data_IF_406989461843
#
_entry.id   IF_406989461843
#
_cell.length_a   1.000
_cell.length_b   1.000
_cell.length_c   1.000
_cell.angle_alpha   90.00
_cell.angle_beta   90.00
_cell.angle_gamma   90.00
#
_symmetry.space_group_name_H-M   'P 1'
#
loop_
_entity.id
_entity.type
_entity.pdbx_description
1 polymer ?
#
# COMPACT_ATOMS: atom_id res chain seq x y z
N UNK A 1 14.48 20.21 -5.92
CA UNK A 1 13.53 18.95 -5.70
C UNK A 1 12.89 20.04 -4.39
N UNK A 2 12.72 21.09 -3.95
CA UNK A 2 12.19 21.43 -2.82
C UNK A 2 10.68 22.33 -3.57
N UNK A 3 10.88 23.18 -4.46
CA UNK A 3 9.95 23.45 -5.03
C UNK A 3 8.70 22.62 -5.70
N UNK A 4 9.36 21.07 -6.10
CA UNK A 4 8.49 20.20 -6.62
C UNK A 4 7.72 19.44 -5.32
N UNK A 5 7.93 19.17 -4.13
CA UNK A 5 7.80 18.81 -2.97
C UNK A 5 6.32 19.98 -2.44
N UNK A 6 6.45 21.36 -2.59
CA UNK A 6 5.67 22.95 -2.69
C UNK A 6 4.30 22.81 -3.65
N UNK A 7 5.35 22.09 -4.77
CA UNK A 7 3.80 22.41 -5.67
C UNK A 7 2.82 21.17 -5.15
N UNK A 8 3.09 20.00 -4.62
CA UNK A 8 2.05 18.91 -4.29
C UNK A 8 1.80 19.13 -3.37
N UNK A 9 1.64 19.52 -2.44
CA UNK A 9 1.29 20.27 -1.03
C UNK A 9 0.43 21.00 -1.52
N UNK A 10 0.51 22.38 -2.65
CA UNK A 10 -0.66 23.48 -2.77
C UNK A 10 -1.62 22.39 -3.88
N UNK A 11 -1.34 22.11 -4.48
CA UNK A 11 -2.61 20.45 -5.22
C UNK A 11 -3.20 19.84 -4.10
N UNK A 12 -2.67 19.11 -3.09
CA UNK A 12 -3.29 18.20 -1.96
C UNK A 12 -3.89 19.32 -1.43
N UNK A 13 -3.80 20.53 -1.36
CA UNK A 13 -4.48 21.23 0.29
C UNK A 13 -5.63 22.12 -0.89
N UNK A 14 -5.75 21.94 -2.19
CA UNK A 14 -6.93 22.56 -2.76
C UNK A 14 -8.02 21.79 -3.11
N UNK A 15 -7.98 20.18 -2.54
CA UNK A 15 -8.88 18.86 -2.41
C UNK A 15 -9.84 19.12 -1.19
N UNK A 16 -11.08 19.18 -1.65
CA UNK A 16 -11.81 18.69 -0.58
C UNK A 16 -11.55 17.48 0.26
N UNK A 17 -12.10 17.71 1.67
CA UNK A 17 -12.03 16.12 2.56
C UNK A 17 -10.50 15.93 2.88
N UNK A 18 -10.35 15.30 3.56
CA UNK A 18 -9.21 14.63 4.56
C UNK A 18 -7.92 14.12 3.81
N UNK A 19 -6.80 15.14 3.42
CA UNK A 19 -5.78 14.73 2.56
C UNK A 19 -5.00 14.99 3.67
N UNK A 20 -3.99 13.69 3.65
CA UNK A 20 -2.35 13.53 3.98
C UNK A 20 -1.68 13.22 2.83
N UNK A 21 -0.42 13.73 2.88
CA UNK A 21 0.30 13.64 2.06
C UNK A 21 1.87 13.84 2.67
N UNK A 22 2.88 12.55 2.92
CA UNK A 22 4.32 12.36 2.94
C UNK A 22 4.84 12.22 1.14
N UNK A 23 6.28 13.43 1.43
CA UNK A 23 7.30 12.81 0.06
C UNK A 23 8.41 13.22 0.61
N UNK A 24 9.52 12.08 0.52
CA UNK A 24 10.17 12.47 0.74
C UNK A 24 11.45 12.12 -0.36
N UNK A 25 12.49 12.84 -0.83
CA UNK A 25 14.03 12.97 -1.79
C UNK A 25 14.64 11.91 -0.85
N UNK A 26 15.25 10.79 -0.91
CA UNK A 26 16.14 10.25 -0.14
C UNK A 26 17.50 10.65 -0.28
N UNK A 27 17.70 11.12 -1.58
CA UNK A 27 19.17 11.42 -1.83
C UNK A 27 19.65 12.59 -1.05
N UNK A 28 19.13 13.33 -0.68
CA UNK A 28 18.82 14.86 -0.23
C UNK A 28 18.58 14.77 1.10
N UNK A 29 17.35 14.42 1.84
CA UNK A 29 17.07 14.41 3.01
C UNK A 29 15.62 15.46 2.71
N UNK A 30 15.45 16.12 1.69
CA UNK A 30 14.03 17.04 1.24
C UNK A 30 13.08 15.72 1.69
N UNK A 31 11.95 16.66 2.43
CA UNK A 31 11.12 15.82 3.28
C UNK A 31 9.74 17.56 2.71
N UNK A 32 8.48 16.39 2.61
CA UNK A 32 7.29 17.52 3.04
C UNK A 32 6.05 16.68 4.03
N UNK A 33 5.94 17.04 4.90
CA UNK A 33 4.71 16.19 6.03
C UNK A 33 3.57 17.12 5.61
N UNK A 34 2.60 17.23 5.20
CA UNK A 34 0.75 17.77 5.13
C UNK A 34 -0.10 16.91 5.51
N UNK A 35 -0.63 17.10 7.04
CA UNK A 35 -1.10 15.98 7.77
C UNK A 35 -1.35 14.63 7.45
N UNK A 36 0.41 14.43 7.24
CA UNK A 36 1.04 13.09 7.53
C UNK A 36 0.83 11.92 8.12
N UNK A 37 0.62 12.81 9.76
CA UNK A 37 0.49 11.75 10.74
C UNK A 37 -1.30 11.83 11.18
N UNK A 38 -2.16 12.37 10.20
CA UNK A 38 -3.56 12.17 10.17
C UNK A 38 -4.01 10.69 10.04
N UNK A 39 -4.55 10.09 11.09
CA UNK A 39 -5.57 8.74 10.70
C UNK A 39 -5.93 9.11 9.55
N UNK A 40 -6.04 7.65 8.86
CA UNK A 40 -7.25 7.95 7.50
C UNK A 40 -7.07 6.38 7.67
N UNK A 41 -8.74 6.05 7.22
CA UNK A 41 -9.25 4.67 6.53
C UNK A 41 -8.81 3.61 6.02
N UNK A 42 -7.67 3.05 5.66
CA UNK A 42 -6.81 2.61 5.13
C UNK A 42 -6.89 2.10 3.51
N UNK A 43 -8.35 1.46 3.47
CA UNK A 43 -8.90 0.75 2.32
C UNK A 43 -7.68 -0.33 2.09
N UNK A 44 -7.27 -0.55 0.72
CA UNK A 44 -6.02 -1.55 0.49
C UNK A 44 -4.46 -1.31 1.10
N UNK A 45 -4.47 0.26 1.62
CA UNK A 45 -2.80 0.18 1.71
C UNK A 45 -2.97 -0.36 3.34
N UNK A 46 -3.40 -1.59 3.65
CA UNK A 46 -3.17 -1.91 5.29
C UNK A 46 -2.30 -3.22 4.62
N UNK A 47 -2.24 -3.55 3.17
CA UNK A 47 -1.51 -4.77 2.60
C UNK A 47 -0.17 -4.48 2.51
N UNK A 48 0.33 -3.52 3.03
CA UNK A 48 1.76 -3.64 3.39
C UNK A 48 2.14 -3.99 4.33
N UNK A 49 2.49 -3.37 5.48
CA UNK A 49 2.25 -3.92 6.63
C UNK A 49 2.09 -5.41 6.88
N UNK A 50 0.48 -5.94 6.02
CA UNK A 50 0.61 -7.78 6.30
C UNK A 50 1.68 -8.10 5.44
N UNK A 51 2.03 -7.53 4.22
CA UNK A 51 3.30 -8.42 3.31
C UNK A 51 4.61 -8.56 4.64
N UNK A 52 4.98 -7.26 4.44
CA UNK A 52 5.82 -7.18 6.10
C UNK A 52 5.58 -8.59 6.72
N UNK A 53 4.84 -8.78 7.43
CA UNK A 53 4.62 -9.64 8.47
C UNK A 53 4.95 -10.95 7.62
N UNK A 54 4.24 -11.12 6.61
CA UNK A 54 4.04 -12.49 5.88
C UNK A 54 5.87 -12.95 5.90
N UNK A 55 6.40 -11.88 5.34
CA UNK A 55 8.28 -12.12 4.93
C UNK A 55 8.78 -12.37 6.40
N UNK A 56 8.70 -11.71 7.52
CA UNK A 56 9.02 -11.73 8.67
C UNK A 56 8.73 -13.40 9.20
N UNK A 57 7.61 -13.72 8.97
CA UNK A 57 7.05 -15.29 9.10
C UNK A 57 8.01 -16.20 8.46
N UNK A 58 8.49 -16.31 7.21
CA UNK A 58 8.91 -16.68 6.42
C UNK A 58 10.59 -16.50 6.90
N UNK A 59 11.05 -16.04 6.44
CA UNK A 59 12.18 -15.96 7.50
C UNK A 59 12.68 -16.13 8.38
N UNK A 60 11.96 -16.35 9.31
CA UNK A 60 11.75 -16.47 10.88
C UNK A 60 11.73 -18.90 10.54
N UNK A 61 11.37 -19.10 9.41
CA UNK A 61 11.14 -20.23 9.36
C UNK A 61 9.39 -20.82 9.70
N UNK A 62 8.65 -19.93 10.21
CA UNK A 62 7.39 -20.30 10.98
C UNK A 62 6.04 -20.31 9.71
N UNK A 63 6.41 -19.32 8.71
CA UNK A 63 5.62 -19.47 7.27
C UNK A 63 6.26 -20.05 6.02
N UNK A 64 5.88 -21.22 5.05
CA UNK A 64 6.67 -21.42 4.07
C UNK A 64 5.87 -21.01 2.83
N UNK A 65 6.15 -19.84 2.14
CA UNK A 65 5.80 -19.75 1.07
C UNK A 65 5.53 -20.38 0.04
N UNK A 66 6.14 -21.57 -0.14
CA UNK A 66 5.27 -22.85 -1.21
C UNK A 66 4.52 -23.34 -0.35
N UNK A 67 3.78 -23.26 0.59
CA UNK A 67 2.78 -24.37 1.44
C UNK A 67 1.59 -24.09 0.21
N UNK A 68 0.72 -24.66 0.08
CA UNK A 68 -0.24 -25.19 -0.75
C UNK A 68 -1.82 -24.28 -0.30
N UNK A 69 -2.50 -23.54 -0.40
CA UNK A 69 -3.76 -23.07 -0.29
C UNK A 69 -4.91 -23.27 -1.14
N UNK A 70 -5.68 -23.97 -0.65
CA UNK A 70 -7.03 -24.54 -1.38
C UNK A 70 -7.80 -23.33 -1.52
N UNK A 71 -8.43 -22.59 -2.47
CA UNK A 71 -9.47 -20.87 -2.18
C UNK A 71 -11.06 -22.37 -2.40
N UNK A 72 -11.46 -21.70 -1.08
CA UNK A 72 -13.13 -22.49 -1.26
C UNK A 72 -13.96 -21.54 -1.27
N UNK A 73 -15.15 -21.78 -2.19
CA UNK A 73 -16.31 -20.67 -2.22
C UNK A 73 -16.84 -19.61 -1.47
N UNK A 74 -16.53 -19.75 0.23
CA UNK A 74 -17.21 -19.30 1.26
C UNK A 74 -16.09 -18.27 1.10
N UNK A 75 -14.75 -18.35 1.11
CA UNK A 75 -13.70 -17.57 1.32
C UNK A 75 -13.37 -16.93 0.10
N UNK A 76 -13.90 -16.69 -1.11
CA UNK A 76 -14.14 -15.93 -2.51
C UNK A 76 -14.74 -14.45 -2.13
N UNK A 77 -14.38 -13.30 -2.08
CA UNK A 77 -14.48 -11.66 -1.91
C UNK A 77 -14.88 -10.92 -3.28
N UNK A 78 -15.65 -10.12 -3.31
CA UNK A 78 -15.71 -9.38 -4.37
C UNK A 78 -14.93 -8.13 -4.51
N UNK A 79 -15.55 -7.25 -5.45
CA UNK A 79 -14.25 -5.97 -5.64
C UNK A 79 -12.64 -6.83 -6.19
N UNK A 80 -11.65 -6.06 -6.42
CA UNK A 80 -10.42 -6.89 -6.61
C UNK A 80 -10.08 -7.73 -6.33
N UNK A 81 -8.81 -8.24 -7.41
CA UNK A 81 -8.09 -9.50 -7.32
C UNK A 81 -8.76 -10.39 -8.45
N UNK A 82 -8.15 -11.60 -8.68
CA UNK A 82 -8.18 -12.55 -9.58
C UNK A 82 -8.84 -13.98 -8.81
N UNK A 83 -8.93 -13.75 -8.11
CA UNK A 83 -9.29 -15.22 -7.16
C UNK A 83 -10.54 -15.54 -6.83
N UNK A 84 -11.33 -14.67 -6.58
CA UNK A 84 -12.84 -14.63 -6.73
C UNK A 84 -13.67 -15.25 -8.18
N UNK A 85 -12.62 -14.73 -9.52
CA UNK A 85 -13.10 -15.30 -10.39
C UNK A 85 -12.76 -16.52 -11.17
N UNK A 86 -11.29 -17.02 -10.14
CA UNK A 86 -11.17 -18.55 -10.78
C UNK A 86 -12.23 -19.67 -10.48
N UNK A 87 -12.36 -20.97 -10.73
CA UNK A 87 -12.69 -22.46 -10.02
C UNK A 87 -12.65 -22.96 -8.62
N UNK A 88 -14.18 -22.99 -7.95
CA UNK A 88 -13.65 -23.33 -6.60
C UNK A 88 -13.18 -24.33 -6.66
N UNK A 89 -12.36 -24.27 -5.50
CA UNK A 89 -11.06 -25.25 -5.00
C UNK A 89 -9.78 -25.48 -6.19
N UNK A 90 -9.60 -24.10 -6.74
CA UNK A 90 -8.03 -23.73 -7.13
C UNK A 90 -7.24 -23.73 -5.74
N UNK A 91 -6.05 -24.55 -6.55
CA UNK A 91 -5.11 -24.38 -5.45
C UNK A 91 -3.85 -23.38 -5.68
N UNK A 92 -3.03 -22.74 -4.68
CA UNK A 92 -1.83 -21.62 -5.03
C UNK A 92 -1.42 -21.52 -3.60
N UNK A 93 -0.24 -20.84 -3.74
CA UNK A 93 1.01 -21.08 -2.89
C UNK A 93 0.73 -20.20 -2.33
N UNK A 94 0.96 -20.02 -1.16
CA UNK A 94 1.54 -18.98 -0.30
C UNK A 94 1.68 -17.83 -0.46
N UNK A 95 3.16 -17.91 -1.14
CA UNK A 95 4.05 -16.61 -2.26
C UNK A 95 2.87 -16.49 -3.08
N UNK A 96 2.36 -16.93 -3.62
CA UNK A 96 1.14 -16.22 -4.95
C UNK A 96 0.35 -15.47 -4.31
N UNK A 97 -0.41 -15.51 -3.23
CA UNK A 97 -1.56 -15.05 -2.21
C UNK A 97 -0.71 -13.75 -1.85
N UNK A 98 0.76 -13.25 -1.35
CA UNK A 98 1.56 -12.03 -1.69
C UNK A 98 1.26 -11.57 -2.08
N UNK A 99 1.56 -11.91 -3.92
CA UNK A 99 1.92 -11.36 -4.77
C UNK A 99 0.61 -11.07 -5.41
N UNK A 100 -0.44 -11.51 -4.90
CA UNK A 100 -1.74 -11.06 -5.72
C UNK A 100 -2.42 -10.03 -4.80
N UNK A 101 -2.04 -10.31 -4.01
CA UNK A 101 -2.62 -9.00 -2.54
C UNK A 101 -1.96 -8.06 -2.74
N UNK A 102 -0.91 -7.95 -3.33
CA UNK A 102 -0.21 -6.56 -3.43
C UNK A 102 -0.60 -5.95 -4.87
N UNK A 103 -0.31 -6.60 -6.30
CA UNK A 103 -0.49 -6.44 -7.70
C UNK A 103 -1.71 -6.28 -8.23
N UNK A 104 -2.65 -7.13 -7.84
CA UNK A 104 -4.20 -6.87 -7.96
C UNK A 104 -4.83 -6.83 -6.86
N UNK A 105 -4.25 -6.42 -5.77
CA UNK A 105 -5.41 -5.47 -4.46
C UNK A 105 -6.29 -6.82 -3.88
N UNK A 106 -5.96 -8.43 -4.42
CA UNK A 106 -6.88 -8.95 -4.27
C UNK A 106 -7.28 -9.62 -2.83
N UNK A 107 -8.77 -9.15 -2.36
CA UNK A 107 -9.39 -8.91 -1.13
C UNK A 107 -9.62 -10.47 -0.63
N UNK A 108 -9.59 -11.41 -1.63
CA UNK A 108 -9.24 -13.25 -0.91
C UNK A 108 -8.17 -13.10 -0.46
N UNK A 109 -6.94 -13.11 -1.06
CA UNK A 109 -5.76 -13.60 -0.99
C UNK A 109 -5.40 -12.65 0.38
N UNK A 110 -5.85 -11.55 0.81
CA UNK A 110 -5.53 -10.60 2.16
C UNK A 110 -6.34 -11.20 2.93
N UNK A 111 -7.83 -11.75 2.87
CA UNK A 111 -8.23 -12.22 4.12
C UNK A 111 -7.69 -13.81 4.69
N UNK A 112 -7.39 -14.67 4.01
CA UNK A 112 -6.57 -15.77 3.53
C UNK A 112 -5.25 -15.71 4.40
N UNK A 113 -4.76 -14.43 3.79
CA UNK A 113 -3.09 -14.03 4.71
C UNK A 113 -3.19 -14.01 6.04
N UNK A 114 -4.43 -12.94 6.34
CA UNK A 114 -5.26 -12.53 7.84
C UNK A 114 -4.79 -13.76 8.37
N UNK A 115 -5.54 -14.65 8.43
CA UNK A 115 -5.76 -15.93 8.61
C UNK A 115 -5.03 -16.56 9.18
N UNK A 116 -3.39 -16.49 8.04
CA UNK A 116 -2.84 -17.56 8.13
C UNK A 116 -1.71 -16.83 9.42
N UNK A 117 -1.66 -15.81 9.04
CA UNK A 117 -0.60 -14.66 9.83
C UNK A 117 -0.53 -14.49 11.25
N UNK A 118 -2.17 -14.49 11.77
CA UNK A 118 -2.69 -13.65 12.51
C UNK A 118 -2.71 -12.30 12.94
N UNK A 119 -4.07 -11.79 13.16
CA UNK A 119 -4.13 -10.48 13.49
C UNK A 119 -3.12 -9.28 13.90
N UNK A 120 -3.05 -10.56 15.05
CA UNK A 120 -1.88 -9.93 16.63
C UNK A 120 -0.60 -9.54 16.05
N UNK A 121 -0.45 -11.13 15.39
CA UNK A 121 0.88 -11.17 14.96
C UNK A 121 1.66 -9.38 13.63
N UNK A 122 0.43 -9.20 12.73
CA UNK A 122 0.74 -8.08 11.59
C UNK A 122 0.30 -6.58 12.88
N UNK A 123 -0.39 -7.02 14.02
CA UNK A 123 -0.03 -5.66 14.66
C UNK A 123 1.35 -5.46 15.57
N UNK A 124 1.71 -6.43 15.94
CA UNK A 124 3.14 -6.64 16.62
C UNK A 124 4.33 -6.24 15.59
N UNK A 125 3.95 -6.67 14.06
CA UNK A 125 4.75 -6.42 13.60
C UNK A 125 4.71 -4.97 13.12
N UNK A 126 3.66 -4.08 12.85
CA UNK A 126 3.17 -3.01 12.62
C UNK A 126 3.55 -2.27 13.71
N UNK A 127 3.67 -2.55 14.93
CA UNK A 127 4.45 -1.62 16.21
C UNK A 127 5.94 -1.60 16.38
N UNK A 128 6.46 -3.21 15.64
CA UNK A 128 7.93 -3.23 16.00
C UNK A 128 8.63 -2.30 14.94
N UNK A 129 7.78 -1.99 13.92
CA UNK A 129 8.07 -1.15 12.87
C UNK A 129 8.14 0.29 13.28
N UNK A 130 7.34 0.66 14.22
CA UNK A 130 7.14 2.21 14.94
C UNK A 130 6.19 2.77 14.08
N UNK A 131 5.43 1.92 13.70
CA UNK A 131 3.69 2.62 12.76
C UNK A 131 2.82 2.57 13.30
N UNK A 132 2.70 3.87 13.78
CA UNK A 132 1.75 4.46 15.51
C UNK A 132 0.51 4.84 14.94
N UNK A 133 0.43 5.27 13.87
CA UNK A 133 -1.02 5.48 13.25
C UNK A 133 -1.34 4.94 12.38
N UNK A 134 -0.68 3.19 12.19
CA UNK A 134 -1.09 2.01 11.46
C UNK A 134 -1.76 1.02 12.56
N UNK A 135 -2.87 0.41 12.32
CA UNK A 135 -3.37 -0.79 12.74
C UNK A 135 -4.66 -1.60 11.59
N UNK A 136 -4.72 -2.58 11.35
CA UNK A 136 -5.16 -3.42 11.43
C UNK A 136 -6.31 -4.49 12.71
N UNK A 137 -7.59 -3.68 12.44
CA UNK A 137 -8.69 -4.00 12.88
C UNK A 137 -9.95 -4.97 13.02
N UNK A 138 -9.84 -5.20 11.77
CA UNK A 138 -10.93 -6.15 11.03
C UNK A 138 -10.09 -6.60 9.62
N UNK A 139 -10.63 -7.86 9.90
CA UNK A 139 -10.88 -8.43 7.87
C UNK A 139 -11.58 -7.08 7.03
N UNK A 140 -11.19 -7.73 5.50
CA UNK A 140 -11.48 -6.77 4.73
C UNK A 140 -13.18 -7.70 4.62
N UNK A 141 -13.99 -6.47 4.29
CA UNK A 141 -15.50 -7.15 4.18
C UNK A 141 -16.49 -7.94 5.19
N UNK A 142 -15.48 -7.64 6.59
CA UNK A 142 -15.87 -7.88 7.72
C UNK A 142 -17.64 -6.83 8.41
N UNK A 143 -18.41 -7.01 7.49
CA UNK A 143 -20.06 -5.96 7.67
C UNK A 143 -20.45 -5.85 8.56
N UNK A 144 -20.03 -6.49 9.64
CA UNK A 144 -20.30 -6.98 11.70
C UNK A 144 -19.45 -5.64 12.11
N UNK A 145 -17.79 -6.11 12.27
CA UNK A 145 -17.10 -4.56 12.47
C UNK A 145 -17.30 -3.24 12.46
N UNK A 146 -17.58 -3.35 10.18
CA UNK A 146 -17.80 -2.15 9.79
C UNK A 146 -18.50 -1.27 10.30
N UNK A 147 -19.61 -1.91 10.52
CA UNK A 147 -21.33 -1.07 11.18
C UNK A 147 -21.02 -1.03 12.86
N UNK A 148 -20.19 -1.77 13.59
CA UNK A 148 -19.82 -1.33 14.77
C UNK A 148 -18.53 0.33 14.72
N UNK A 149 -18.13 0.46 13.50
CA UNK A 149 -17.15 1.52 13.13
C UNK A 149 -15.79 1.36 13.18
N UNK A 150 -15.48 -0.11 13.36
CA UNK A 150 -14.52 -0.59 13.65
C UNK A 150 -13.44 -0.33 12.45
N UNK A 151 -13.07 -0.15 12.15
CA UNK A 151 -11.80 0.47 10.96
C UNK A 151 -10.45 0.27 11.00
N UNK A 152 -10.14 -0.44 9.58
CA UNK A 152 -8.58 -0.19 9.64
C UNK A 152 -8.04 1.06 9.47
N UNK A 153 -6.38 1.48 10.05
CA UNK A 153 -6.35 2.71 9.74
C UNK A 153 -4.61 2.64 9.03
N UNK A 154 -4.03 3.58 8.81
CA UNK A 154 -2.71 3.88 8.16
C UNK A 154 -2.59 5.40 8.12
N UNK A 155 -1.26 5.87 8.25
CA UNK A 155 -0.91 7.46 7.96
C UNK A 155 -0.16 7.45 7.02
N UNK A 156 -0.45 8.60 6.46
CA UNK A 156 0.94 8.84 5.50
C UNK A 156 2.21 8.63 5.36
N UNK A 157 2.85 9.12 7.11
CA UNK A 157 3.70 8.76 7.64
C UNK A 157 4.54 7.90 7.75
N UNK A 158 3.49 6.91 8.39
CA UNK A 158 3.67 5.69 8.59
C UNK A 158 4.37 4.76 6.66
N UNK A 159 3.37 5.35 5.98
CA UNK A 159 3.97 4.47 4.96
C UNK A 159 4.93 4.56 4.14
N UNK A 160 5.40 6.64 4.48
CA UNK A 160 6.57 6.78 3.75
C UNK A 160 7.50 5.83 4.89
N UNK A 161 7.42 5.89 5.87
CA UNK A 161 8.51 5.11 7.38
C UNK A 161 8.85 3.71 6.48
N UNK A 162 7.73 3.40 5.97
CA UNK A 162 7.52 1.56 5.74
C UNK A 162 8.34 1.34 4.11
N UNK A 163 7.97 2.72 3.13
CA UNK A 163 8.62 2.32 1.98
C UNK A 163 9.86 2.83 2.21
N UNK A 164 10.26 3.65 3.05
CA UNK A 164 11.89 4.01 3.04
C UNK A 164 12.93 3.23 3.79
N UNK A 165 12.09 2.51 4.52
CA UNK A 165 12.78 0.86 4.97
C UNK A 165 12.96 0.11 4.29
N UNK A 166 12.42 -0.25 3.25
CA UNK A 166 12.39 -1.12 2.31
C UNK A 166 13.49 -1.05 1.16
N UNK A 167 13.69 0.32 0.80
CA UNK A 167 14.72 1.08 0.23
C UNK A 167 15.70 0.95 0.84
N UNK A 168 16.15 1.17 1.87
CA UNK A 168 17.09 1.12 2.65
C UNK A 168 17.45 -0.93 3.53
N UNK A 169 16.56 -1.17 2.53
CA UNK A 169 16.78 -2.92 3.34
C UNK A 169 16.66 -3.29 4.81
N UNK A 170 15.99 -2.45 5.40
CA UNK A 170 15.58 -2.50 6.87
C UNK A 170 14.55 -3.32 6.95
N UNK A 171 13.26 -3.96 6.39
CA UNK A 171 12.25 -4.27 6.61
C UNK A 171 12.34 -5.62 7.00
N UNK A 172 12.71 -6.21 7.65
CA UNK A 172 12.79 -7.85 7.67
C UNK A 172 14.18 -8.28 8.34
N UNK A 173 14.65 -7.97 6.26
CA UNK A 173 16.34 -8.65 5.87
C UNK A 173 16.85 -8.00 4.57
N UNK A 174 17.66 -7.62 4.24
CA UNK A 174 17.80 -6.47 2.69
C UNK A 174 17.28 -7.43 1.59
N UNK A 175 17.06 -8.93 1.94
CA UNK A 175 16.86 -9.92 0.94
C UNK A 175 15.45 -9.68 0.73
N UNK A 176 14.70 -9.54 1.93
CA UNK A 176 13.42 -9.67 1.97
C UNK A 176 13.03 -8.10 1.21
N UNK A 177 13.32 -7.31 1.80
CA UNK A 177 13.06 -5.82 1.55
C UNK A 177 12.93 -5.81 -0.12
N UNK A 178 14.23 -6.32 -0.70
CA UNK A 178 14.40 -6.40 -2.49
C UNK A 178 13.42 -7.01 -3.05
N UNK A 179 12.70 -8.56 -2.32
CA UNK A 179 11.63 -9.28 -3.07
C UNK A 179 10.59 -8.25 -2.88
N UNK A 180 9.90 -7.76 -1.54
CA UNK A 180 8.86 -7.07 -1.63
C UNK A 180 8.81 -5.66 -2.60
N UNK A 181 10.07 -5.38 -2.49
CA UNK A 181 10.01 -3.80 -3.97
C UNK A 181 10.15 -4.68 -4.91
N UNK A 182 10.23 -5.76 -5.43
CA UNK A 182 10.18 -6.50 -6.85
C UNK A 182 8.79 -6.92 -7.24
N UNK A 183 7.84 -7.16 -5.85
CA UNK A 183 6.32 -7.66 -5.84
C UNK A 183 5.91 -5.82 -6.35
N UNK A 184 5.88 -5.20 -5.49
CA UNK A 184 5.65 -3.61 -5.62
C UNK A 184 6.01 -2.86 -6.95
N UNK A 185 6.81 -3.20 -7.34
CA UNK A 185 7.15 -2.94 -8.80
C UNK A 185 6.05 -3.35 -10.00
N UNK A 186 6.19 -4.82 -9.73
CA UNK A 186 4.89 -5.39 -10.02
C UNK A 186 3.15 -5.09 -10.09
N UNK A 187 3.08 -4.11 -9.92
CA UNK A 187 1.79 -3.48 -9.56
C UNK A 187 0.78 -3.04 -10.82
N UNK A 188 0.03 -3.80 -10.64
CA UNK A 188 -1.07 -3.62 -11.77
C UNK A 188 -2.44 -2.44 -12.26
N UNK A 189 -2.45 -2.04 -11.01
CA UNK A 189 -3.28 -1.00 -10.86
C UNK A 189 -3.11 0.64 -10.88
N UNK A 190 -2.48 0.64 -12.39
CA UNK A 190 -1.58 1.87 -12.65
C UNK A 190 -2.44 3.27 -12.73
N UNK A 191 -3.49 3.30 -12.13
CA UNK A 191 -4.30 4.58 -12.68
C UNK A 191 -3.43 5.73 -11.76
N UNK A 192 -2.94 5.68 -11.21
CA UNK A 192 -2.69 7.20 -10.49
C UNK A 192 -1.26 7.56 -10.02
N UNK A 193 -0.38 7.67 -9.13
CA UNK A 193 1.01 7.76 -9.26
C UNK A 193 1.65 7.40 -10.06
N UNK A 194 1.28 6.38 -11.04
CA UNK A 194 2.75 5.94 -12.29
C UNK A 194 1.53 6.15 -13.67
N UNK A 195 0.72 7.29 -13.61
CA UNK A 195 -0.35 6.78 -14.91
C UNK A 195 0.70 8.11 -15.74
N UNK A 196 0.98 8.57 -15.41
CA UNK A 196 2.19 10.06 -16.89
C UNK A 196 3.56 9.24 -16.80
N UNK A 197 3.89 8.15 -15.99
CA UNK A 197 5.20 7.53 -16.13
C UNK A 197 5.53 6.60 -17.24
N UNK A 198 4.04 5.66 -17.92
CA UNK A 198 3.91 5.15 -18.68
C UNK A 198 5.13 5.60 -20.45
N UNK A 199 5.84 4.47 -20.45
CA UNK A 199 6.70 4.99 -21.62
C UNK A 199 8.00 5.49 -21.53
N UNK A 200 7.94 6.25 -20.37
CA UNK A 200 8.97 7.11 -20.03
C UNK A 200 10.35 6.51 -19.20
N UNK A 201 10.41 5.23 -19.32
CA UNK A 201 11.46 3.93 -18.58
C UNK A 201 11.57 4.78 -17.14
N UNK A 202 10.42 5.69 -16.03
CA UNK A 202 10.17 5.99 -14.83
C UNK A 202 9.68 4.08 -14.14
N UNK A 203 10.25 3.71 -13.19
CA UNK A 203 9.32 2.59 -12.75
C UNK A 203 8.71 3.58 -11.81
N UNK A 204 7.35 2.88 -10.97
CA UNK A 204 6.97 3.46 -9.78
C UNK A 204 6.51 1.73 -8.79
N UNK A 205 7.41 1.44 -7.41
CA UNK A 205 6.77 0.38 -6.85
C UNK A 205 6.16 1.01 -6.07
N UNK A 206 4.11 0.54 -6.13
CA UNK A 206 3.30 1.12 -5.29
C UNK A 206 2.30 0.50 -4.65
N UNK A 207 1.30 0.60 -4.04
CA UNK A 207 0.27 0.11 -3.86
C UNK A 207 -0.61 1.51 -3.45
N UNK A 208 -1.98 0.99 -4.29
CA UNK A 208 -3.21 1.53 -4.00
C UNK A 208 -4.54 1.27 -2.76
N UNK A 209 -5.17 2.24 -2.74
CA UNK A 209 -6.27 2.00 -1.78
C UNK A 209 -7.66 2.77 -2.18
N UNK A 210 -8.53 1.88 -2.46
CA UNK A 210 -9.90 2.12 -2.87
C UNK A 210 -11.11 1.60 -1.72
N UNK A 211 -11.71 2.69 -1.57
CA UNK A 211 -13.27 2.54 -1.28
C UNK A 211 -13.73 3.35 -1.32
N UNK A 212 -15.11 4.01 -0.93
CA UNK A 212 -16.14 4.68 -0.90
C UNK A 212 -16.14 6.46 -0.50
N UNK A 213 -15.66 7.11 -1.38
CA UNK A 213 -15.27 8.12 -0.64
C UNK A 213 -13.53 8.09 -0.71
N UNK A 214 -12.70 7.48 -0.56
CA UNK A 214 -11.62 7.26 -0.51
C UNK A 214 -10.78 6.41 -1.69
N UNK A 215 -9.60 7.08 -1.88
CA UNK A 215 -8.49 6.92 -2.93
C UNK A 215 -7.08 7.42 -2.26
N UNK A 216 -6.54 6.56 -2.50
CA UNK A 216 -4.80 6.37 -1.98
C UNK A 216 -4.03 6.07 -3.08
N UNK A 217 -2.64 6.11 -2.67
CA UNK A 217 -1.42 6.21 -4.07
C UNK A 217 -0.56 6.03 -2.80
N UNK A 218 0.63 4.93 -2.70
CA UNK A 218 1.42 5.16 -1.67
C UNK A 218 2.71 4.28 -2.44
N UNK A 219 4.02 4.72 -2.34
CA UNK A 219 4.91 4.10 -3.46
C UNK A 219 6.24 5.05 -3.67
N UNK A 220 7.23 4.38 -4.22
CA UNK A 220 8.39 4.83 -4.87
C UNK A 220 8.45 4.81 -6.38
N UNK A 221 9.04 6.30 -6.27
CA UNK A 221 8.60 6.41 -7.91
C UNK A 221 10.63 7.02 -8.30
N UNK A 222 11.10 5.98 -9.01
CA UNK A 222 12.07 5.96 -10.16
C UNK A 222 12.34 7.02 -10.74
N UNK A 223 11.81 8.05 -10.43
CA UNK A 223 12.24 9.40 -11.73
C UNK A 223 13.84 10.08 -11.81
N UNK A 224 13.61 11.27 -11.69
CA UNK A 224 15.05 12.20 -11.94
C UNK A 224 15.76 11.91 -10.93
N UNK A 225 15.03 11.93 -9.65
CA UNK A 225 15.99 11.56 -8.32
C UNK A 225 14.65 10.25 -7.75
N UNK A 226 14.90 9.27 -7.06
CA UNK A 226 14.14 8.45 -6.41
C UNK A 226 13.29 9.34 -5.30
N UNK A 227 11.75 9.45 -5.28
CA UNK A 227 11.10 9.56 -4.17
C UNK A 227 10.24 8.73 -3.73
N UNK A 228 10.08 8.92 -2.44
CA UNK A 228 8.68 8.45 -1.82
C UNK A 228 7.55 8.98 -1.49
N UNK A 229 6.52 8.95 -1.99
CA UNK A 229 5.79 9.80 -1.91
C UNK A 229 4.31 8.96 -1.14
N UNK A 230 3.52 9.41 -0.40
CA UNK A 230 2.15 8.59 0.21
C UNK A 230 0.98 9.68 0.15
N UNK A 231 0.05 9.37 -0.51
CA UNK A 231 -1.10 10.34 -0.86
C UNK A 231 -2.51 9.28 -0.29
N UNK A 232 -3.14 10.06 0.78
CA UNK A 232 -4.07 9.70 1.56
C UNK A 232 -5.20 10.41 1.36
N UNK A 233 -6.46 9.45 1.04
CA UNK A 233 -7.66 10.57 1.57
C UNK A 233 -9.10 9.84 1.64
N UNK A 234 -9.86 11.05 2.45
CA UNK A 234 -10.97 10.16 3.19
C UNK A 234 -11.47 11.05 2.76
N UNK A 235 -13.60 10.72 2.49
CA UNK A 235 -14.49 11.57 2.11
C UNK A 235 -13.81 12.64 0.71
N UNK A 236 -13.40 12.21 -0.18
CA UNK A 236 -13.10 12.71 -1.11
C UNK A 236 -13.72 12.87 -2.21
N UNK A 237 -13.84 13.90 -3.14
CA UNK A 237 -13.91 13.62 -4.57
C UNK A 237 -12.84 13.13 -5.11
N UNK A 238 -13.53 11.46 -5.35
CA UNK A 238 -12.48 10.70 -6.08
C UNK A 238 -12.10 11.17 -7.10
N UNK A 239 -12.61 11.16 -8.39
CA UNK A 239 -12.21 11.71 -9.67
C UNK A 239 -10.93 12.57 -9.50
N UNK A 240 -11.66 13.66 -8.96
CA UNK A 240 -10.63 15.16 -8.91
C UNK A 240 -9.40 14.50 -8.12
N UNK A 241 -9.30 13.52 -6.97
CA UNK A 241 -8.39 13.37 -6.00
C UNK A 241 -7.30 12.97 -6.52
N UNK A 242 -7.77 11.33 -7.75
CA UNK A 242 -7.21 10.71 -8.38
C UNK A 242 -6.48 11.62 -9.28
N UNK A 243 -6.62 12.68 -10.41
CA UNK A 243 -6.26 13.40 -11.20
C UNK A 243 -5.27 14.16 -10.37
N UNK A 244 -5.09 14.71 -9.41
CA UNK A 244 -4.02 15.44 -8.35
C UNK A 244 -2.80 14.58 -8.02
N UNK A 245 -3.41 12.83 -7.98
CA UNK A 245 -2.48 11.83 -7.33
C UNK A 245 -1.98 11.93 -8.26
N UNK A 246 -2.41 11.53 -10.13
CA UNK A 246 -1.55 11.58 -11.09
C UNK A 246 -0.29 12.59 -11.43
N UNK A 247 -0.89 13.68 -11.50
CA UNK A 247 -0.21 15.36 -11.39
C UNK A 247 0.74 15.18 -10.70
N UNK A 248 0.83 14.68 -9.28
CA UNK A 248 1.75 15.17 -8.13
C UNK A 248 2.86 13.51 -8.44
N UNK A 249 2.50 12.50 -8.99
CA UNK A 249 3.23 11.70 -9.18
C UNK A 249 4.28 12.17 -11.01
N UNK A 250 3.68 12.59 -11.62
CA UNK A 250 4.03 13.53 -12.69
C UNK A 250 5.60 14.38 -12.43
N UNK A 251 4.63 15.89 -11.50
CA UNK A 251 5.75 16.58 -10.35
C UNK A 251 7.08 15.99 -10.12
N UNK A 252 6.82 14.98 -8.43
CA UNK A 252 7.67 14.51 -8.28
C UNK A 252 8.80 13.07 -8.95
N UNK A 253 8.66 13.02 -10.34
CA UNK A 253 9.27 11.97 -11.29
C UNK A 253 10.22 13.11 -11.84
N UNK A 254 9.75 14.24 -11.84
CA UNK A 254 10.46 15.35 -12.86
C UNK A 254 9.67 15.44 -14.14
N UNK A 255 8.74 15.16 -14.18
CA UNK A 255 8.30 15.58 -15.50
C UNK A 255 8.04 16.76 -15.99
N UNK A 256 7.76 17.95 -14.94
CA UNK A 256 6.89 19.08 -15.03
C UNK A 256 7.95 19.84 -14.36
#
# INVERSE_FOLDING_TARGET
MRKRLERAVHMARALPGKIGLYALYPATGEEIRFHADMPMEAASVIKLPIMAEAFRQRESGTLDFALPVTIRREEKLPSCGALTYLHDGVTVQVGDLVTLMIILSDNTATNLLIDLLGQESINRTITALGLTGTKLNRKLFDAEQAALGVQNYVTAADMGALLTGLLRGEIVSPAASREMLGILYNQRLNGKLPFFLHGRGIRCAHKTGEDDGITHDVGIIDGVSQCVVCFLSNGADVPRTERTIQDVGAILAGLF
#
